data_IF_272946854542
#
_entry.id   IF_272946854542
#
_cell.length_a   1.000
_cell.length_b   1.000
_cell.length_c   1.000
_cell.angle_alpha   90.00
_cell.angle_beta   90.00
_cell.angle_gamma   90.00
#
_symmetry.space_group_name_H-M   'P 1'
#
loop_
_entity.id
_entity.type
_entity.pdbx_description
1 polymer ?
#
# COMPACT_ATOMS: atom_id res chain seq x y z
N UNK A 1 -10.81 47.73 -33.19
CA UNK A 1 -10.11 47.57 -32.18
C UNK A 1 -10.87 47.02 -31.20
N UNK A 2 -12.04 47.31 -31.01
CA UNK A 2 -13.02 47.29 -29.35
C UNK A 2 -13.35 45.72 -29.43
N UNK A 3 -13.74 45.32 -30.34
CA UNK A 3 -14.32 43.82 -30.27
C UNK A 3 -13.23 42.69 -30.26
N UNK A 4 -12.19 42.88 -30.36
CA UNK A 4 -10.64 42.04 -29.92
C UNK A 4 -10.25 41.69 -28.79
N UNK A 5 -10.53 42.82 -28.08
CA UNK A 5 -10.28 43.12 -26.67
C UNK A 5 -11.11 42.23 -25.36
N UNK A 6 -12.71 42.22 -26.05
CA UNK A 6 -13.76 41.63 -25.23
C UNK A 6 -13.56 39.86 -25.61
N UNK A 7 -13.82 39.62 -26.79
CA UNK A 7 -13.60 38.16 -26.71
C UNK A 7 -12.14 37.49 -25.69
N UNK A 8 -11.09 38.55 -26.00
CA UNK A 8 -10.04 37.94 -25.07
C UNK A 8 -10.37 37.93 -23.48
N UNK A 9 -10.86 38.84 -22.97
CA UNK A 9 -11.62 39.03 -21.75
C UNK A 9 -12.10 37.96 -21.49
N UNK A 10 -13.17 37.45 -22.06
CA UNK A 10 -14.19 36.50 -21.69
C UNK A 10 -13.22 35.19 -22.08
N UNK A 11 -12.44 34.87 -22.61
CA UNK A 11 -11.32 33.51 -22.66
C UNK A 11 -10.64 33.53 -21.32
N UNK A 12 -10.31 34.54 -21.00
CA UNK A 12 -9.65 34.45 -19.71
C UNK A 12 -10.23 34.51 -18.30
N UNK A 13 -11.53 34.97 -18.54
CA UNK A 13 -12.23 35.10 -17.23
C UNK A 13 -12.54 33.20 -17.01
N UNK A 14 -12.99 32.31 -18.13
CA UNK A 14 -13.27 31.18 -18.23
C UNK A 14 -12.15 30.19 -17.83
N UNK A 15 -10.99 30.40 -18.18
CA UNK A 15 -9.85 30.04 -17.82
C UNK A 15 -9.44 29.80 -16.29
N UNK A 16 -9.34 31.15 -15.92
CA UNK A 16 -9.86 30.93 -14.32
C UNK A 16 -10.92 30.30 -13.16
N UNK A 17 -11.94 30.38 -14.08
CA UNK A 17 -12.81 29.21 -13.67
C UNK A 17 -12.65 27.99 -13.50
N UNK A 18 -12.41 27.79 -14.73
CA UNK A 18 -11.89 26.11 -14.57
C UNK A 18 -10.98 25.73 -13.57
N UNK A 19 -9.90 26.13 -13.20
CA UNK A 19 -8.75 25.93 -12.39
C UNK A 19 -9.30 25.35 -11.37
N UNK A 20 -10.38 26.01 -10.65
CA UNK A 20 -10.33 25.37 -8.83
C UNK A 20 -11.42 23.78 -8.90
N UNK A 21 -12.35 24.12 -10.17
CA UNK A 21 -12.65 22.69 -10.63
C UNK A 21 -11.80 21.83 -10.80
N UNK A 22 -11.06 21.62 -11.82
CA UNK A 22 -9.72 20.82 -11.72
C UNK A 22 -9.32 20.39 -10.61
N UNK A 23 -8.29 21.06 -9.64
CA UNK A 23 -7.76 20.71 -8.45
C UNK A 23 -8.62 20.57 -7.73
N UNK A 24 -9.67 20.54 -7.58
CA UNK A 24 -10.71 19.47 -6.20
C UNK A 24 -11.15 18.11 -6.79
N UNK A 25 -11.12 18.06 -8.38
CA UNK A 25 -11.54 17.26 -9.14
C UNK A 25 -10.39 16.07 -8.96
N UNK A 26 -9.18 16.69 -8.88
CA UNK A 26 -7.90 15.85 -8.65
C UNK A 26 -7.77 15.69 -7.20
N UNK A 27 -8.00 16.56 -6.07
CA UNK A 27 -7.81 16.06 -4.47
C UNK A 27 -8.98 14.96 -4.62
N UNK A 28 -10.17 14.68 -4.70
CA UNK A 28 -11.15 13.86 -4.27
C UNK A 28 -10.47 12.73 -5.39
N UNK A 29 -9.62 12.59 -6.26
CA UNK A 29 -9.29 11.42 -7.10
C UNK A 29 -8.02 10.98 -6.03
N UNK A 30 -6.75 11.97 -5.69
CA UNK A 30 -6.16 11.19 -4.71
C UNK A 30 -6.75 10.67 -3.24
N UNK A 31 -8.03 11.10 -2.70
CA UNK A 31 -8.42 10.65 -1.67
C UNK A 31 -9.20 9.16 -1.79
N UNK A 32 -9.83 9.33 -3.08
CA UNK A 32 -10.26 7.83 -3.57
C UNK A 32 -9.10 6.57 -3.57
N UNK A 33 -8.07 7.14 -4.72
CA UNK A 33 -6.93 6.27 -4.51
C UNK A 33 -5.64 6.17 -2.91
N UNK A 34 -6.28 7.11 -1.80
CA UNK A 34 -5.68 6.38 -0.77
C UNK A 34 -6.56 5.47 0.01
N UNK A 35 -8.33 5.69 -0.44
CA UNK A 35 -8.95 4.76 0.45
C UNK A 35 -8.73 3.39 -0.34
N UNK A 36 -8.74 3.48 -1.70
CA UNK A 36 -8.08 2.39 -2.41
C UNK A 36 -6.90 1.22 -1.84
N UNK A 37 -6.15 1.72 -1.83
CA UNK A 37 -5.08 1.72 -0.81
C UNK A 37 -4.96 0.99 0.59
N UNK A 38 -5.66 1.58 1.25
CA UNK A 38 -5.93 1.30 2.18
C UNK A 38 -7.00 -0.22 2.56
N UNK A 39 -7.95 -0.24 1.30
CA UNK A 39 -8.67 -1.54 1.08
C UNK A 39 -7.56 -2.69 0.77
N UNK A 40 -6.97 -2.57 -0.07
CA UNK A 40 -5.79 -3.45 -0.11
C UNK A 40 -4.75 -3.87 0.37
N UNK A 41 -4.38 -2.77 1.09
CA UNK A 41 -3.63 -3.54 2.48
C UNK A 41 -3.78 -3.76 3.22
N UNK A 42 -5.60 -3.85 4.08
CA UNK A 42 -6.67 -4.31 4.32
C UNK A 42 -6.64 -6.05 4.03
N UNK A 43 -7.08 -6.10 2.86
CA UNK A 43 -7.32 -7.35 2.13
C UNK A 43 -6.03 -8.01 2.22
N UNK A 44 -4.88 -7.41 1.72
CA UNK A 44 -3.09 -8.60 2.24
C UNK A 44 -3.45 -8.74 3.68
N UNK A 45 -3.58 -8.32 4.55
CA UNK A 45 -3.30 -8.88 6.10
C UNK A 45 -4.92 -9.65 6.36
N UNK A 46 -5.63 -9.56 6.06
CA UNK A 46 -7.13 -10.84 5.36
C UNK A 46 -6.60 -11.84 4.98
N UNK A 47 -5.83 -11.84 3.77
CA UNK A 47 -5.10 -13.29 3.22
C UNK A 47 -4.38 -13.84 3.82
N UNK A 48 -3.51 -13.39 4.53
CA UNK A 48 -2.95 -13.89 5.30
C UNK A 48 -3.93 -14.56 7.14
N UNK A 49 -4.34 -13.78 7.39
CA UNK A 49 -5.33 -14.07 8.70
C UNK A 49 -6.16 -15.40 7.77
N UNK A 50 -6.52 -15.35 6.71
CA UNK A 50 -7.27 -16.35 6.31
C UNK A 50 -6.81 -17.73 5.72
N UNK A 51 -5.23 -17.61 5.65
CA UNK A 51 -4.13 -18.53 5.28
C UNK A 51 -4.91 -18.85 3.15
N UNK A 52 -4.86 -17.64 2.80
CA UNK A 52 -5.47 -17.66 1.33
C UNK A 52 -4.22 -16.86 0.45
N UNK A 53 -3.29 -17.93 0.40
CA UNK A 53 -1.88 -17.73 -0.52
C UNK A 53 -2.37 -16.93 -1.94
N UNK A 54 -3.62 -17.58 -2.63
CA UNK A 54 -4.08 -17.29 -3.79
C UNK A 54 -4.26 -16.01 -3.86
N UNK A 55 -4.97 -15.55 -2.62
CA UNK A 55 -5.66 -13.68 -2.59
C UNK A 55 -3.97 -13.26 -2.39
N UNK A 56 -3.45 -13.26 -1.55
CA UNK A 56 -2.10 -12.86 -1.11
C UNK A 56 -1.66 -12.68 -2.30
N UNK A 57 -0.75 -13.83 -2.91
CA UNK A 57 0.19 -13.42 -3.96
C UNK A 57 -0.87 -12.40 -5.62
N UNK A 58 -2.25 -12.32 -5.47
CA UNK A 58 -3.10 -11.37 -6.49
C UNK A 58 -2.65 -9.99 -6.22
N UNK A 59 -2.23 -9.42 -4.57
CA UNK A 59 -2.20 -8.28 -4.38
C UNK A 59 -1.05 -8.00 -4.58
N UNK A 60 0.29 -9.03 -5.01
CA UNK A 60 1.48 -8.84 -4.56
C UNK A 60 2.27 -8.18 -6.49
N UNK A 61 2.77 -7.47 -6.50
CA UNK A 61 3.13 -7.06 -8.17
C UNK A 61 4.77 -7.97 -8.61
N UNK A 62 4.52 -8.43 -10.06
CA UNK A 62 5.46 -8.99 -10.54
C UNK A 62 6.91 -9.09 -10.19
N UNK A 63 7.48 -7.70 -9.55
CA UNK A 63 8.60 -6.72 -9.46
C UNK A 63 8.98 -6.78 -8.17
N UNK A 64 7.92 -6.92 -7.50
CA UNK A 64 8.07 -6.70 -5.97
C UNK A 64 9.02 -7.12 -5.16
N UNK A 65 9.37 -6.39 -4.38
CA UNK A 65 10.59 -6.66 -3.31
C UNK A 65 10.34 -6.24 -1.88
N UNK A 66 10.44 -7.60 -0.92
CA UNK A 66 9.88 -7.61 0.28
C UNK A 66 11.52 -8.20 1.63
N UNK A 67 11.85 -7.16 2.59
CA UNK A 67 12.75 -7.46 3.45
C UNK A 67 12.17 -8.33 4.42
N UNK A 68 12.83 -9.06 4.92
CA UNK A 68 12.80 -9.93 5.82
C UNK A 68 13.89 -10.40 6.70
N UNK A 69 13.94 -11.28 6.49
CA UNK A 69 15.23 -12.44 7.11
C UNK A 69 16.27 -12.23 6.08
N UNK A 70 16.16 -11.92 4.93
CA UNK A 70 16.77 -11.95 3.26
C UNK A 70 15.87 -10.64 2.49
N UNK A 71 16.21 -10.96 1.40
CA UNK A 71 15.61 -10.37 0.32
C UNK A 71 14.83 -11.04 -0.77
N UNK A 72 13.52 -11.14 -0.75
CA UNK A 72 12.39 -11.59 -1.70
C UNK A 72 12.76 -10.77 -3.02
N UNK A 73 12.58 -11.04 -3.99
CA UNK A 73 12.60 -10.08 -5.54
C UNK A 73 11.74 -11.14 -6.24
N UNK A 74 10.40 -10.32 -6.53
CA UNK A 74 9.65 -10.60 -7.43
C UNK A 74 8.44 -11.59 -6.76
N UNK A 75 7.31 -11.96 -7.10
CA UNK A 75 6.36 -12.46 -7.15
C UNK A 75 6.52 -13.88 -6.65
N UNK A 76 7.09 -14.53 -7.46
CA UNK A 76 7.28 -16.27 -7.31
C UNK A 76 8.12 -16.15 -5.89
N UNK A 77 9.24 -15.24 -5.56
CA UNK A 77 10.47 -15.30 -4.48
C UNK A 77 9.59 -14.64 -3.37
N UNK A 78 8.60 -13.62 -3.11
CA UNK A 78 8.02 -13.26 -2.14
C UNK A 78 6.83 -14.25 -1.81
N UNK A 79 5.97 -14.88 -2.83
CA UNK A 79 5.38 -16.26 -2.31
C UNK A 79 6.11 -16.87 -1.50
N UNK A 80 7.25 -17.82 -1.74
CA UNK A 80 7.97 -18.50 -1.09
C UNK A 80 8.39 -18.54 -0.15
N UNK A 81 9.12 -17.26 0.47
CA UNK A 81 9.31 -16.08 1.54
C UNK A 81 8.19 -16.67 2.47
N UNK A 82 7.17 -16.09 2.14
CA UNK A 82 5.98 -16.05 2.94
C UNK A 82 5.15 -17.12 3.31
N UNK A 83 5.60 -18.28 2.35
CA UNK A 83 4.67 -19.43 2.43
C UNK A 83 4.47 -19.75 3.76
N UNK A 84 5.54 -20.28 4.59
CA UNK A 84 5.18 -20.46 6.24
C UNK A 84 3.95 -19.84 6.82
N UNK A 85 3.59 -18.18 6.81
CA UNK A 85 2.56 -17.98 7.11
C UNK A 85 1.21 -18.32 6.91
N UNK A 86 1.24 -19.25 5.40
CA UNK A 86 0.16 -20.13 4.69
C UNK A 86 -0.09 -21.27 5.22
N UNK A 87 0.93 -21.88 5.39
CA UNK A 87 0.91 -23.49 6.10
C UNK A 87 1.00 -23.93 7.13
N UNK A 88 1.99 -23.18 7.85
CA UNK A 88 2.57 -23.41 9.68
C UNK A 88 1.66 -22.84 10.46
N UNK A 89 0.53 -23.61 11.21
CA UNK A 89 -0.64 -23.37 12.58
C UNK A 89 -0.06 -22.45 13.47
N UNK A 90 1.37 -22.48 14.01
CA UNK A 90 1.65 -21.74 14.88
C UNK A 90 2.35 -20.37 14.69
N UNK A 91 2.36 -19.75 12.85
CA UNK A 91 2.47 -18.24 12.99
C UNK A 91 1.49 -17.93 13.04
N UNK A 92 1.41 -16.95 13.42
CA UNK A 92 0.32 -15.90 13.13
C UNK A 92 0.64 -14.42 13.03
N UNK A 93 0.68 -13.89 12.12
CA UNK A 93 0.80 -12.11 11.70
C UNK A 93 -0.57 -11.65 11.45
N UNK A 94 -0.62 -10.12 11.77
CA UNK A 94 -1.62 -9.53 11.79
C UNK A 94 -1.39 -7.84 11.85
N UNK A 95 -1.70 -7.16 10.77
CA UNK A 95 -1.40 -5.43 11.02
C UNK A 95 -2.41 -4.80 10.06
N UNK A 96 -2.59 -3.45 10.13
CA UNK A 96 -3.06 -2.67 10.03
C UNK A 96 -2.57 -1.22 9.30
N UNK A 97 -3.03 -0.37 8.54
CA UNK A 97 -2.27 0.46 8.26
C UNK A 97 -3.39 1.65 9.05
N UNK A 98 -1.88 2.70 9.78
CA UNK A 98 -2.24 3.68 11.06
C UNK A 98 -2.15 5.04 10.07
N UNK A 99 -1.26 5.08 8.51
CA UNK A 99 -1.63 6.04 7.81
C UNK A 99 -1.44 5.62 6.60
N UNK A 100 -1.94 6.40 5.29
CA UNK A 100 -1.76 6.16 3.55
C UNK A 100 -1.51 7.40 2.98
N UNK A 101 -0.81 7.29 2.39
CA UNK A 101 -0.78 8.50 1.53
C UNK A 101 -0.22 8.43 -0.12
N UNK A 102 -0.47 8.85 -0.74
CA UNK A 102 -0.33 8.91 -2.51
C UNK A 102 0.14 10.21 -3.02
N UNK A 103 1.02 9.65 -4.21
CA UNK A 103 2.32 10.70 -4.84
C UNK A 103 1.06 11.48 -5.98
N UNK A 104 1.37 12.58 -5.87
CA UNK A 104 0.34 13.33 -6.84
C UNK A 104 -0.12 13.18 -7.77
N UNK A 105 0.69 12.17 -8.81
CA UNK A 105 0.62 11.70 -10.11
C UNK A 105 -0.35 10.13 -9.53
N UNK A 106 -1.30 10.11 -8.48
CA UNK A 106 -1.81 9.08 -8.16
C UNK A 106 -1.78 7.60 -8.62
N UNK A 107 -0.13 7.33 -8.71
CA UNK A 107 0.01 5.97 -9.27
C UNK A 107 1.25 5.26 -8.30
N UNK A 108 1.51 5.90 -7.49
CA UNK A 108 2.16 5.53 -6.46
C UNK A 108 1.52 5.69 -4.95
N UNK A 109 2.07 5.33 -4.02
CA UNK A 109 1.23 5.33 -2.60
C UNK A 109 1.91 4.55 -1.77
N UNK A 110 1.59 4.37 -0.20
CA UNK A 110 1.93 3.75 0.57
C UNK A 110 1.48 3.74 1.85
N UNK A 111 1.38 2.77 2.59
CA UNK A 111 1.03 2.76 3.81
C UNK A 111 1.88 2.61 4.80
N UNK A 112 1.68 3.14 6.51
CA UNK A 112 2.44 2.68 7.40
C UNK A 112 1.70 2.81 8.30
N UNK A 113 2.21 1.49 9.39
CA UNK A 113 1.34 0.81 10.13
C UNK A 113 1.92 -0.08 10.86
N UNK A 114 1.36 -0.85 12.38
CA UNK A 114 1.76 -1.76 13.08
C UNK A 114 1.95 -3.32 12.87
N UNK A 115 2.47 -3.86 13.29
CA UNK A 115 2.06 -5.33 13.00
C UNK A 115 2.67 -5.89 14.39
N UNK A 116 2.13 -7.49 14.90
CA UNK A 116 1.85 -7.83 15.30
C UNK A 116 2.32 -9.56 15.02
N UNK A 117 3.14 -10.21 15.68
CA UNK A 117 3.86 -11.24 14.84
C UNK A 117 4.30 -12.46 15.98
N UNK A 118 3.32 -13.56 16.13
CA UNK A 118 3.36 -14.53 17.22
C UNK A 118 3.71 -15.94 16.36
N UNK A 119 5.21 -16.33 17.10
CA UNK A 119 5.88 -17.51 16.77
C UNK A 119 6.58 -18.07 17.39
N UNK A 120 7.57 -18.56 17.37
CA UNK A 120 8.98 -19.18 17.96
C UNK A 120 10.41 -17.95 17.83
N UNK A 121 10.85 -17.77 19.21
CA UNK A 121 12.23 -17.45 19.16
C UNK A 121 13.32 -18.42 18.59
N UNK A 122 14.34 -17.85 19.16
CA UNK A 122 15.56 -18.63 18.68
C UNK A 122 15.66 -19.82 19.41
N UNK A 123 15.35 -19.81 20.76
CA UNK A 123 15.20 -21.07 21.56
C UNK A 123 14.35 -22.14 21.01
N UNK A 124 13.29 -22.07 20.09
CA UNK A 124 12.11 -22.30 20.08
C UNK A 124 10.77 -22.36 20.75
N UNK A 125 10.61 -21.26 21.99
CA UNK A 125 9.68 -20.87 23.02
C UNK A 125 8.89 -20.12 22.30
N UNK A 126 7.20 -19.65 22.20
CA UNK A 126 6.57 -18.92 21.94
C UNK A 126 7.46 -17.36 21.83
N UNK A 127 7.17 -16.76 21.21
CA UNK A 127 7.41 -15.48 20.87
C UNK A 127 6.88 -14.15 20.33
N UNK A 128 6.00 -13.33 20.99
CA UNK A 128 5.01 -12.34 20.10
C UNK A 128 6.64 -11.10 19.73
N UNK A 129 6.46 -10.57 18.73
CA UNK A 129 7.69 -9.92 17.78
C UNK A 129 6.38 -8.78 17.30
N UNK A 130 6.34 -7.06 17.91
CA UNK A 130 5.28 -6.36 17.89
C UNK A 130 6.68 -5.30 16.33
N UNK A 131 6.21 -4.83 15.93
CA UNK A 131 6.71 -3.32 15.01
C UNK A 131 5.85 -2.73 14.44
N UNK A 132 6.78 -1.81 13.21
CA UNK A 132 6.36 -0.96 12.36
C UNK A 132 6.56 -1.61 10.67
N UNK A 133 5.78 -1.20 9.29
CA UNK A 133 6.07 -1.72 8.78
C UNK A 133 5.91 -0.46 7.66
N UNK A 134 6.52 -0.73 6.23
CA UNK A 134 5.70 0.51 5.56
C UNK A 134 5.75 -0.48 4.37
N UNK A 135 4.82 -0.15 3.76
CA UNK A 135 4.33 -0.93 2.33
C UNK A 135 4.65 0.38 0.87
N UNK A 136 4.75 -0.13 0.25
CA UNK A 136 4.68 0.81 -1.25
C UNK A 136 3.71 0.31 -2.37
N UNK A 137 2.70 0.90 -2.75
CA UNK A 137 1.68 0.41 -3.62
C UNK A 137 2.02 1.51 -4.40
N UNK A 138 1.55 0.45 -6.03
CA UNK A 138 1.58 1.16 -7.28
C UNK A 138 0.18 0.44 -8.31
N UNK A 139 -0.27 1.58 -8.55
CA UNK A 139 -1.56 1.23 -9.67
C UNK A 139 -1.56 1.06 -10.96
N UNK A 140 -2.13 -0.29 -11.12
CA UNK A 140 -1.99 -1.21 -12.06
C UNK A 140 -2.61 -0.17 -13.20
N UNK A 141 -2.25 -0.78 -14.47
CA UNK A 141 -3.40 -0.29 -15.87
C UNK A 141 -4.86 -0.66 -15.65
N UNK A 142 -5.16 -1.43 -14.92
CA UNK A 142 -6.84 -2.00 -14.90
C UNK A 142 -6.95 -1.30 -13.45
N UNK A 143 -6.47 -0.39 -12.76
CA UNK A 143 -6.84 0.72 -11.57
C UNK A 143 -6.51 -0.34 -10.57
N UNK A 144 -6.28 -1.29 -10.37
CA UNK A 144 -6.31 -2.15 -9.09
C UNK A 144 -5.02 -1.97 -8.52
N UNK A 145 -4.39 -1.95 -6.87
CA UNK A 145 -3.41 -1.37 -6.66
C UNK A 145 -2.62 -2.72 -5.65
N UNK A 146 -1.45 -3.29 -6.54
CA UNK A 146 -0.55 -3.80 -5.72
C UNK A 146 0.76 -4.17 -4.89
N UNK A 147 0.84 -3.64 -3.98
CA UNK A 147 2.64 -3.73 -3.28
C UNK A 147 3.32 -4.06 -4.36
N UNK A 148 4.50 -2.87 -4.35
CA UNK A 148 5.60 -3.33 -4.89
C UNK A 148 7.06 -3.19 -3.67
N UNK A 149 7.34 -3.16 -2.66
CA UNK A 149 7.94 -2.89 -1.70
C UNK A 149 7.15 -3.25 -0.55
N UNK A 150 7.78 -3.62 0.89
CA UNK A 150 7.64 -4.36 1.80
C UNK A 150 8.42 -4.87 2.96
N UNK A 151 9.04 -3.76 4.29
CA UNK A 151 9.63 -3.54 5.09
C UNK A 151 8.92 -3.67 6.29
N UNK A 152 8.76 -4.47 7.35
CA UNK A 152 8.61 -4.61 8.65
C UNK A 152 10.33 -4.60 9.73
N UNK A 153 10.05 -3.30 10.56
CA UNK A 153 11.19 -2.99 11.59
C UNK A 153 10.54 -4.14 12.56
N UNK A 154 11.50 -4.64 13.84
CA UNK A 154 10.56 -4.91 14.88
C UNK A 154 10.74 -3.49 15.88
N UNK A 155 10.04 -3.59 16.87
CA UNK A 155 9.86 -2.86 17.86
C UNK A 155 10.85 -2.83 18.91
N UNK A 156 11.51 -1.90 19.70
CA UNK A 156 12.48 -2.42 20.46
C UNK A 156 11.34 -3.15 21.32
N UNK A 157 11.94 -4.12 22.49
CA UNK A 157 10.83 -4.79 23.28
C UNK A 157 10.11 -4.22 24.30
N UNK A 158 8.80 -4.17 24.91
CA UNK A 158 8.38 -3.05 25.92
C UNK A 158 9.43 -3.98 26.92
N UNK A 159 9.53 -3.20 27.75
CA UNK A 159 10.28 -3.86 29.30
C UNK A 159 8.96 -4.48 30.01
#
# INVERSE_FOLDING_TARGET
>A
MKQTAFVALIALVALLSLAPSLARAQGAELESAKRAIKIADLELAKSVADRSLQTFVSLVDDDAVFFGKGVARGRNAVSKAWLPFFTDRTLFLKWYPTQVEVSSSGDLGYTIGEYERIGKDASGSPATVTGNYVSIWRRQPDGRWKIVLDIGTPGTPRP
#
